data_IF_755975155176
#
_entry.id   IF_755975155176
#
_cell.length_a   1.000
_cell.length_b   1.000
_cell.length_c   1.000
_cell.angle_alpha   90.00
_cell.angle_beta   90.00
_cell.angle_gamma   90.00
#
_symmetry.space_group_name_H-M   'P 1'
#
loop_
_entity.id
_entity.type
_entity.pdbx_description
1 polymer ?
#
# COMPACT_ATOMS: atom_id res chain seq x y z
N UNK A 1 12.95 -18.16 49.38
CA UNK A 1 14.25 -17.32 48.59
C UNK A 1 14.13 -17.71 46.84
N UNK A 2 14.18 -19.20 46.60
CA UNK A 2 14.26 -19.44 45.13
C UNK A 2 13.12 -19.16 44.58
N UNK A 3 11.45 -18.79 44.86
CA UNK A 3 10.47 -17.40 44.31
C UNK A 3 10.54 -16.51 43.67
N UNK A 4 11.58 -15.76 44.34
CA UNK A 4 11.93 -14.42 44.80
C UNK A 4 12.97 -14.61 43.29
N UNK A 5 13.86 -15.55 43.50
CA UNK A 5 14.96 -15.15 42.40
C UNK A 5 14.12 -15.89 40.91
N UNK A 6 13.44 -16.37 40.93
CA UNK A 6 12.60 -17.02 40.10
C UNK A 6 11.61 -15.69 39.31
N UNK A 7 10.81 -14.98 40.33
CA UNK A 7 10.45 -13.92 39.78
C UNK A 7 11.16 -12.58 39.37
N UNK A 8 12.37 -12.67 39.72
CA UNK A 8 13.38 -11.43 39.20
C UNK A 8 13.71 -11.90 37.90
N UNK A 9 13.92 -13.31 37.41
CA UNK A 9 14.26 -13.68 36.34
C UNK A 9 13.41 -13.22 35.34
N UNK A 10 12.22 -13.64 35.91
CA UNK A 10 10.51 -13.66 35.11
C UNK A 10 10.74 -12.02 34.80
N UNK A 11 11.06 -11.05 35.41
CA UNK A 11 11.16 -9.56 35.72
C UNK A 11 11.70 -9.41 34.34
N UNK A 12 13.20 -9.38 34.67
CA UNK A 12 14.63 -9.48 34.47
C UNK A 12 13.84 -9.35 32.46
N UNK A 13 13.51 -10.85 31.81
CA UNK A 13 13.40 -11.30 30.69
C UNK A 13 11.96 -10.68 29.85
N UNK A 14 10.91 -10.01 30.85
CA UNK A 14 10.09 -9.74 30.28
C UNK A 14 10.46 -8.03 30.14
N UNK A 15 11.43 -7.45 31.12
CA UNK A 15 11.86 -6.30 31.04
C UNK A 15 12.70 -6.63 29.42
N UNK A 16 13.46 -7.14 28.87
CA UNK A 16 14.48 -7.75 27.93
C UNK A 16 13.94 -7.57 26.89
N UNK A 17 11.90 -8.17 26.68
CA UNK A 17 10.75 -8.16 25.46
C UNK A 17 10.60 -7.02 25.34
N UNK A 18 9.84 -5.97 26.58
CA UNK A 18 9.67 -4.69 26.59
C UNK A 18 10.75 -3.67 25.91
N UNK A 19 11.90 -3.72 25.99
CA UNK A 19 13.06 -2.60 25.78
C UNK A 19 13.74 -3.20 24.47
N UNK A 20 13.78 -4.87 23.88
CA UNK A 20 14.36 -5.16 22.84
C UNK A 20 13.07 -6.16 21.90
N UNK A 21 12.21 -5.41 21.97
CA UNK A 21 11.19 -6.31 20.23
C UNK A 21 12.20 -6.29 18.83
N UNK A 22 12.10 -7.84 18.66
CA UNK A 22 13.07 -8.19 17.43
C UNK A 22 12.72 -7.20 16.47
N UNK A 23 13.49 -6.95 16.10
CA UNK A 23 13.35 -5.91 14.53
C UNK A 23 11.97 -6.50 13.83
N UNK A 24 11.83 -7.50 13.15
CA UNK A 24 10.65 -8.37 12.79
C UNK A 24 9.47 -8.28 13.34
N UNK A 25 9.54 -8.48 14.56
CA UNK A 25 8.11 -7.97 15.35
C UNK A 25 7.86 -6.48 15.14
N UNK A 26 8.71 -5.11 15.58
CA UNK A 26 8.58 -4.04 14.90
C UNK A 26 7.70 -4.32 13.61
N UNK A 27 8.80 -4.62 12.45
CA UNK A 27 8.44 -4.68 11.51
C UNK A 27 6.85 -4.68 10.62
N UNK A 28 6.81 -6.15 11.33
CA UNK A 28 5.08 -6.83 11.23
C UNK A 28 4.07 -6.21 12.15
N UNK A 29 4.39 -5.69 13.15
CA UNK A 29 3.20 -4.58 13.97
C UNK A 29 3.57 -3.11 12.88
N UNK A 30 4.50 -2.43 11.97
CA UNK A 30 4.28 -1.28 11.02
C UNK A 30 3.70 -1.89 10.16
N UNK A 31 3.92 -2.64 9.70
CA UNK A 31 2.93 -3.49 8.78
C UNK A 31 1.52 -3.33 8.77
N UNK A 32 0.49 -3.93 9.71
CA UNK A 32 -0.30 -3.47 9.93
C UNK A 32 -0.90 -2.50 9.81
N UNK A 33 -0.42 -0.83 10.38
CA UNK A 33 -0.70 0.17 10.07
C UNK A 33 -0.31 0.89 9.17
N UNK A 34 0.42 0.64 8.13
CA UNK A 34 0.71 1.10 6.51
C UNK A 34 -0.50 0.77 6.10
N UNK A 35 -1.07 2.09 5.72
CA UNK A 35 -1.99 2.27 4.96
C UNK A 35 -2.19 2.01 3.46
N UNK A 36 -0.58 2.13 3.15
CA UNK A 36 0.10 2.07 1.49
C UNK A 36 0.91 0.75 1.82
N UNK A 37 0.06 -0.62 1.69
CA UNK A 37 0.40 -1.81 1.69
C UNK A 37 1.03 -2.33 0.35
N UNK A 38 2.88 -2.34 0.95
CA UNK A 38 3.42 -2.89 0.04
C UNK A 38 3.01 -4.29 -0.86
N UNK A 39 3.26 -4.32 -2.31
CA UNK A 39 3.07 -5.58 -2.90
C UNK A 39 4.11 -6.66 -3.46
N UNK A 40 3.85 -7.71 -3.05
CA UNK A 40 4.91 -8.95 -3.84
C UNK A 40 4.64 -9.85 -5.33
N UNK A 41 4.90 -9.55 -6.01
CA UNK A 41 5.34 -10.48 -7.43
C UNK A 41 4.37 -11.05 -7.71
N UNK A 42 4.46 -12.50 -6.47
CA UNK A 42 3.75 -13.51 -6.94
C UNK A 42 2.14 -13.15 -6.43
N UNK A 43 1.96 -12.44 -5.63
CA UNK A 43 0.25 -12.57 -5.03
C UNK A 43 -0.33 -11.21 -5.83
N UNK A 44 0.43 -9.64 -6.45
CA UNK A 44 0.06 -9.08 -7.14
C UNK A 44 -0.30 -9.16 -9.11
N UNK A 45 -1.62 -9.12 -9.50
CA UNK A 45 -1.90 -8.79 -10.74
C UNK A 45 -2.20 -7.39 -11.18
N UNK A 46 -1.36 -6.76 -11.88
CA UNK A 46 -1.41 -5.44 -12.33
C UNK A 46 -1.94 -5.69 -13.85
N UNK A 47 -2.52 -4.66 -14.21
CA UNK A 47 -3.24 -4.62 -15.43
C UNK A 47 -3.54 -2.59 -15.76
N UNK A 48 -2.90 -2.19 -17.40
CA UNK A 48 -3.42 -0.81 -17.19
C UNK A 48 -4.12 -0.74 -18.68
N UNK A 49 -5.33 -0.34 -18.55
CA UNK A 49 -6.18 0.01 -19.61
C UNK A 49 -6.88 -1.74 -20.08
N UNK A 50 -7.26 -2.50 -18.90
CA UNK A 50 -7.56 -4.13 -19.23
C UNK A 50 -6.40 -5.00 -19.93
N UNK A 51 -5.09 -4.03 -20.13
CA UNK A 51 -3.94 -4.75 -20.62
C UNK A 51 -3.38 -5.76 -19.34
N UNK A 52 -2.92 -6.94 -18.75
CA UNK A 52 -1.92 -7.69 -17.88
C UNK A 52 -0.88 -6.98 -18.24
N UNK A 53 -0.44 -6.82 -17.20
CA UNK A 53 1.17 -6.58 -17.11
C UNK A 53 1.95 -7.19 -16.93
N UNK A 54 3.18 -8.27 -17.30
CA UNK A 54 3.82 -9.04 -16.91
C UNK A 54 5.22 -9.11 -17.18
N UNK A 55 6.53 -9.91 -16.93
CA UNK A 55 7.48 -9.63 -16.41
C UNK A 55 8.31 -8.52 -16.03
N UNK A 56 9.19 -8.33 -16.88
CA UNK A 56 9.86 -6.87 -16.23
C UNK A 56 9.20 -5.68 -15.90
N UNK A 57 8.48 -5.40 -16.64
CA UNK A 57 7.49 -4.24 -16.37
C UNK A 57 6.55 -3.83 -15.35
N UNK A 58 6.03 -4.83 -15.44
CA UNK A 58 5.11 -5.57 -13.79
C UNK A 58 6.24 -5.17 -12.57
N UNK A 59 7.22 -6.24 -12.64
CA UNK A 59 8.06 -5.71 -11.61
C UNK A 59 8.75 -4.49 -11.36
N UNK A 60 9.30 -3.52 -11.91
CA UNK A 60 9.46 -1.95 -11.87
C UNK A 60 8.35 -1.27 -11.49
N UNK A 61 6.98 -1.66 -12.49
CA UNK A 61 5.82 -0.72 -11.39
C UNK A 61 5.57 -1.15 -10.19
N UNK A 62 5.84 -2.58 -9.74
CA UNK A 62 5.66 -2.94 -8.81
C UNK A 62 6.84 -1.96 -7.47
N UNK A 63 7.96 -1.88 -8.03
CA UNK A 63 9.07 -1.42 -7.01
C UNK A 63 9.20 0.11 -6.84
N UNK A 64 8.09 0.78 -8.18
CA UNK A 64 8.07 2.10 -7.78
C UNK A 64 6.91 2.70 -7.25
N UNK A 65 5.70 1.19 -6.78
CA UNK A 65 4.96 1.25 -5.83
C UNK A 65 5.17 1.39 -4.68
N UNK A 66 5.97 0.34 -3.91
CA UNK A 66 6.30 0.20 -3.07
C UNK A 66 7.32 1.14 -2.24
N UNK A 67 8.16 2.22 -3.39
CA UNK A 67 8.89 3.36 -2.70
C UNK A 67 8.62 4.38 -2.53
N UNK A 68 6.76 4.19 -3.31
CA UNK A 68 6.57 5.18 -2.66
C UNK A 68 5.81 6.00 -1.13
N UNK A 69 5.75 7.30 -1.41
CA UNK A 69 5.73 7.55 0.04
C UNK A 69 4.28 8.23 0.73
N UNK A 70 3.56 7.50 1.73
CA UNK A 70 2.33 8.03 1.70
C UNK A 70 1.99 9.27 2.69
N UNK A 71 1.50 10.19 2.07
CA UNK A 71 1.50 11.62 2.68
C UNK A 71 0.10 11.69 3.18
N UNK A 72 -0.90 11.04 3.04
CA UNK A 72 -2.70 11.53 3.65
C UNK A 72 -3.56 10.93 3.54
N UNK A 73 -4.40 10.07 4.22
CA UNK A 73 -5.73 9.57 3.93
C UNK A 73 -6.72 10.42 3.62
N UNK A 74 -7.93 10.22 2.48
CA UNK A 74 -8.90 10.87 2.19
C UNK A 74 -9.86 10.26 3.39
N UNK A 75 -10.82 11.09 4.04
CA UNK A 75 -12.09 11.05 4.76
C UNK A 75 -13.22 10.95 3.27
N UNK A 76 -13.54 9.49 3.33
CA UNK A 76 -14.75 9.24 2.24
C UNK A 76 -16.13 9.24 3.29
N UNK A 77 -16.96 10.42 3.27
CA UNK A 77 -18.05 10.34 3.75
C UNK A 77 -19.05 8.95 3.06
N UNK A 78 -19.97 8.27 3.79
CA UNK A 78 -20.94 7.12 3.75
C UNK A 78 -21.53 7.82 2.05
N UNK A 79 -21.45 7.13 1.72
CA UNK A 79 -22.07 7.29 0.30
C UNK A 79 -21.46 7.90 -1.03
N UNK A 80 -20.26 8.52 -0.71
CA UNK A 80 -19.15 9.56 -1.89
C UNK A 80 -18.57 8.18 -2.43
N UNK A 81 -18.08 7.25 -1.83
CA UNK A 81 -17.25 5.92 -2.69
C UNK A 81 -17.18 6.10 -4.09
N UNK A 82 -18.07 6.14 -4.76
CA UNK A 82 -18.41 5.69 -6.20
C UNK A 82 -17.41 7.26 -6.75
N UNK A 83 -17.13 8.90 -6.08
CA UNK A 83 -16.22 9.58 -6.46
C UNK A 83 -14.81 9.13 -6.37
N UNK A 84 -14.59 8.48 -5.58
CA UNK A 84 -13.26 7.95 -5.46
C UNK A 84 -12.71 6.84 -6.36
N UNK A 85 -13.96 5.88 -6.31
CA UNK A 85 -13.59 4.99 -6.87
C UNK A 85 -13.53 5.51 -8.87
N UNK A 86 -14.38 6.28 -9.24
CA UNK A 86 -14.35 6.80 -10.61
C UNK A 86 -14.61 8.27 -10.74
N UNK A 87 -12.95 8.93 -10.53
CA UNK A 87 -13.13 10.72 -10.57
C UNK A 87 -12.98 11.13 -11.86
N UNK A 88 -13.28 12.03 -12.02
CA UNK A 88 -14.10 12.88 -13.14
C UNK A 88 -12.44 13.07 -13.94
N UNK A 89 -11.46 13.02 -13.27
CA UNK A 89 -9.85 13.80 -13.52
C UNK A 89 -8.75 13.01 -13.32
N UNK A 90 -9.45 11.42 -12.88
CA UNK A 90 -8.41 10.81 -12.74
C UNK A 90 -7.30 9.73 -13.73
N UNK A 91 -8.16 10.22 -15.14
CA UNK A 91 -7.74 9.39 -16.67
C UNK A 91 -8.06 7.96 -16.36
N UNK A 92 -7.07 6.98 -17.21
CA UNK A 92 -7.10 5.55 -16.71
C UNK A 92 -6.35 4.90 -15.79
N UNK A 93 -6.87 4.45 -15.03
CA UNK A 93 -6.20 4.15 -13.42
C UNK A 93 -5.22 2.25 -14.20
N UNK A 94 -4.28 2.30 -13.48
CA UNK A 94 -3.47 1.14 -13.11
C UNK A 94 -4.08 0.60 -12.12
N UNK A 95 -4.72 -0.76 -12.61
CA UNK A 95 -5.28 -1.72 -11.76
C UNK A 95 -4.63 -2.60 -10.90
N UNK A 96 -4.64 -2.90 -9.70
CA UNK A 96 -4.03 -3.96 -9.02
C UNK A 96 -4.65 -4.86 -8.00
N UNK A 97 -5.09 -6.15 -8.48
CA UNK A 97 -5.41 -6.81 -7.82
C UNK A 97 -4.54 -8.04 -6.76
N UNK A 98 -4.76 -7.92 -5.59
CA UNK A 98 -3.48 -8.79 -4.68
C UNK A 98 -4.75 -9.15 -3.73
N UNK A 99 -3.66 -9.85 -2.84
CA UNK A 99 -4.38 -10.25 -1.10
C UNK A 99 -3.53 -9.95 -0.50
N UNK A 100 -4.39 -9.56 0.83
CA UNK A 100 -3.96 -9.03 1.92
C UNK A 100 -3.82 -9.88 2.60
N UNK A 101 -3.53 -11.53 2.96
CA UNK A 101 -3.82 -12.29 3.80
C UNK A 101 -4.69 -13.54 3.32
N UNK A 102 -5.95 -13.50 3.93
CA UNK A 102 -6.78 -14.09 2.93
C UNK A 102 -8.23 -13.31 2.15
N UNK A 103 -7.66 -11.57 2.41
CA UNK A 103 -8.84 -10.73 1.50
C UNK A 103 -8.52 -10.65 0.26
N UNK A 104 -9.79 -10.77 -0.63
CA UNK A 104 -9.18 -9.95 -2.01
C UNK A 104 -8.96 -8.68 -2.15
N UNK A 105 -8.00 -8.02 -2.35
CA UNK A 105 -8.01 -6.22 -2.40
C UNK A 105 -8.00 -5.91 -3.71
N UNK A 106 -8.28 -4.81 -4.24
CA UNK A 106 -8.48 -4.00 -5.52
C UNK A 106 -7.75 -3.07 -5.19
N UNK A 107 -7.10 -2.55 -5.90
CA UNK A 107 -6.49 -0.68 -6.10
C UNK A 107 -6.46 -0.22 -7.32
N UNK A 108 -7.20 0.77 -7.04
CA UNK A 108 -7.03 1.52 -8.40
C UNK A 108 -6.25 2.67 -8.21
N UNK A 109 -5.23 3.14 -9.39
CA UNK A 109 -4.10 3.89 -8.57
C UNK A 109 -4.14 5.03 -9.72
N UNK A 110 -4.55 6.31 -9.11
CA UNK A 110 -5.05 7.54 -10.64
C UNK A 110 -3.42 8.28 -10.50
N UNK A 111 -2.88 8.85 -11.75
CA UNK A 111 -1.52 9.12 -11.69
C UNK A 111 -2.58 10.99 -11.91
N UNK A 112 -1.73 11.97 -11.24
CA UNK A 112 -1.99 13.26 -11.38
C UNK A 112 -0.48 13.68 -11.59
N UNK A 113 -0.85 14.91 -12.08
CA UNK A 113 0.44 16.20 -12.73
C UNK A 113 1.21 16.30 -11.25
N UNK A 114 0.56 16.29 -9.83
CA UNK A 114 0.91 16.84 -8.81
C UNK A 114 1.07 15.80 -7.90
N UNK A 115 0.52 14.68 -8.37
CA UNK A 115 0.08 13.72 -7.33
C UNK A 115 -0.76 12.26 -7.29
N UNK A 116 -0.21 11.08 -6.58
CA UNK A 116 -1.00 9.75 -7.44
C UNK A 116 -1.94 9.58 -6.18
N UNK A 117 -3.18 9.29 -6.41
CA UNK A 117 -4.19 8.51 -5.63
C UNK A 117 -4.30 7.25 -5.64
N UNK A 118 -4.72 6.54 -4.65
CA UNK A 118 -4.53 4.99 -4.35
C UNK A 118 -6.19 4.53 -3.76
N UNK A 119 -6.87 4.19 -4.49
CA UNK A 119 -8.32 3.59 -4.24
C UNK A 119 -8.19 2.39 -3.48
N UNK A 120 -8.50 2.17 -2.25
CA UNK A 120 -8.08 0.55 -1.89
C UNK A 120 -9.79 0.10 -1.66
N UNK A 121 -10.56 -0.83 -2.18
CA UNK A 121 -11.62 -1.34 -2.31
C UNK A 121 -11.35 -3.19 -1.73
N UNK A 122 -11.90 -3.12 -0.34
CA UNK A 122 -12.39 -4.39 0.24
C UNK A 122 -13.56 -4.99 0.38
N UNK A 123 -14.21 -5.62 -0.17
CA UNK A 123 -15.28 -5.99 -0.13
C UNK A 123 -16.45 -4.95 -0.41
N UNK A 124 -17.19 -4.24 0.61
CA UNK A 124 -18.23 -3.11 0.55
C UNK A 124 -17.17 -1.66 1.18
N UNK A 125 -16.04 -1.88 1.40
CA UNK A 125 -15.09 -0.94 2.47
C UNK A 125 -14.51 -0.26 1.33
N UNK A 126 -14.14 1.33 1.12
CA UNK A 126 -13.68 1.95 0.18
C UNK A 126 -12.58 2.83 1.64
N UNK A 127 -11.23 2.77 0.52
CA UNK A 127 -10.24 4.12 1.43
C UNK A 127 -9.34 4.56 0.53
N UNK A 128 -9.31 5.94 0.65
CA UNK A 128 -8.52 6.27 -0.68
C UNK A 128 -7.81 7.06 -0.20
N UNK A 129 -5.82 7.23 -0.41
CA UNK A 129 -5.48 7.99 0.26
C UNK A 129 -4.27 8.71 -0.94
N UNK A 130 -3.35 9.63 -0.75
CA UNK A 130 -2.68 10.59 -1.70
C UNK A 130 -1.07 9.39 -1.11
N UNK A 131 -0.50 9.23 -2.46
CA UNK A 131 1.21 9.10 -2.82
C UNK A 131 1.79 10.03 -3.27
N UNK A 132 2.82 10.24 -3.21
CA UNK A 132 4.32 10.83 -3.46
C UNK A 132 5.45 10.35 -4.48
N UNK A 133 5.31 10.10 -5.73
CA UNK A 133 6.34 9.39 -5.92
C UNK A 133 6.89 10.30 -7.56
N UNK A 134 7.89 10.22 -7.56
CA UNK A 134 8.63 11.23 -8.36
C UNK A 134 8.73 10.18 -9.77
N UNK A 135 9.11 8.80 -9.31
CA UNK A 135 9.25 8.16 -10.35
C UNK A 135 8.05 7.57 -10.98
N UNK A 136 6.96 7.39 -10.50
CA UNK A 136 6.04 7.19 -10.86
C UNK A 136 5.05 8.02 -11.85
N UNK A 137 5.08 9.22 -11.05
CA UNK A 137 4.88 10.81 -11.36
C UNK A 137 5.12 10.92 -13.25
N UNK A 138 6.96 10.70 -13.11
CA UNK A 138 7.63 10.79 -14.44
C UNK A 138 7.14 9.82 -15.10
N UNK A 139 6.72 8.52 -15.08
CA UNK A 139 6.13 7.89 -16.40
C UNK A 139 4.95 8.21 -17.05
N UNK A 140 3.84 8.78 -15.91
CA UNK A 140 2.49 8.98 -16.52
C UNK A 140 2.64 10.30 -17.26
N UNK A 141 3.62 11.25 -17.33
CA UNK A 141 3.71 12.20 -17.91
C UNK A 141 4.52 11.89 -19.59
N UNK A 142 4.67 10.37 -19.45
CA UNK A 142 5.85 10.06 -21.09
C UNK A 142 4.61 9.42 -21.33
N UNK A 143 3.73 8.05 -21.02
CA UNK A 143 2.54 8.04 -21.64
C UNK A 143 1.86 9.26 -22.02
N UNK A 144 1.30 9.78 -21.08
CA UNK A 144 0.70 11.65 -22.09
C UNK A 144 1.34 11.90 -23.61
N UNK A 145 2.33 12.79 -23.49
CA UNK A 145 3.21 12.76 -24.24
C UNK A 145 3.50 11.90 -25.20
N UNK A 146 3.20 10.57 -25.61
CA UNK A 146 3.13 9.80 -26.54
C UNK A 146 1.34 9.53 -27.50
N UNK A 147 0.59 10.79 -26.91
CA UNK A 147 -0.46 10.40 -27.34
C UNK A 147 -0.68 12.05 -27.57
N UNK A 148 -0.03 13.05 -27.89
CA UNK A 148 0.02 14.30 -28.51
C UNK A 148 0.80 14.14 -29.66
#
# INVERSE_FOLDING_TARGET
MTWAIVMLILMSLVKIVLTCLPTGVIEWLLSKFEVHAKLNDEDAVLSLDGKRLEGEEKRHMIDQFNEAVFLEKYYIYPGDEERYLYPENGGTPLVIDTKKGKKDVKLFVYSYDDHIDVVKQYKKKVIAYRLLSESMQKQSLSVTGSLA
#
